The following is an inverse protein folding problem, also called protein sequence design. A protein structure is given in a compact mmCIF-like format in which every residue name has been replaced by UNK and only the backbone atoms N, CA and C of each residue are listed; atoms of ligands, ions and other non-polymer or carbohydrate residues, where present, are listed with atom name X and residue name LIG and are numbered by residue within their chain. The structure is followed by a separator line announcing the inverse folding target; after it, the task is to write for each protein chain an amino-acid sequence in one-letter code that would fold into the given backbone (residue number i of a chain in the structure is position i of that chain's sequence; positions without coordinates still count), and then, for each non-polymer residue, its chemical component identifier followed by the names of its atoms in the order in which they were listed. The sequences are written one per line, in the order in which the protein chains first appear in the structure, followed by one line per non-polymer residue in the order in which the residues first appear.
data_IF_390460297781
#
_entry.id   IF_390460297781
#
_cell.length_a   1.000
_cell.length_b   1.000
_cell.length_c   1.000
_cell.angle_alpha   90.00
_cell.angle_beta   90.00
_cell.angle_gamma   90.00
#
_symmetry.space_group_name_H-M   'P 1'
#
loop_
_entity.id
_entity.type
_entity.pdbx_description
1 polymer ?
#
# COMPACT_ATOMS: atom_id res chain seq x y z
N UNK A 1 15.77 13.81 12.54
CA UNK A 1 14.16 12.87 13.23
C UNK A 1 13.72 12.06 12.05
N UNK A 2 14.21 11.79 11.15
CA UNK A 2 12.44 10.93 9.84
C UNK A 2 12.01 10.08 10.36
N UNK A 3 10.72 11.56 10.75
CA UNK A 3 9.08 10.53 10.72
C UNK A 3 9.07 9.65 9.58
N UNK A 4 9.56 8.56 9.20
CA UNK A 4 9.17 7.14 8.50
C UNK A 4 7.54 6.87 9.11
N UNK A 5 6.64 7.63 8.45
CA UNK A 5 5.15 6.50 8.23
C UNK A 5 5.51 5.17 8.33
N UNK A 6 5.68 4.82 9.46
CA UNK A 6 6.04 2.97 9.19
C UNK A 6 5.09 2.13 9.59
N UNK A 7 3.99 2.41 8.27
CA UNK A 7 2.72 1.48 8.45
C UNK A 7 2.72 1.50 7.00
N UNK A 8 3.45 0.04 6.59
CA UNK A 8 3.01 -0.12 5.00
C UNK A 8 3.15 -1.50 5.17
N UNK A 9 2.64 -2.15 6.25
CA UNK A 9 2.40 -3.85 6.45
C UNK A 9 1.76 -4.17 7.34
N UNK A 10 0.69 -5.14 7.10
CA UNK A 10 -0.48 -5.50 7.34
C UNK A 10 0.15 -6.66 8.87
N UNK A 11 1.03 -7.06 8.80
CA UNK A 11 1.73 -8.24 9.03
C UNK A 11 2.47 -7.89 10.52
N UNK A 12 2.40 -6.56 10.44
CA UNK A 12 2.98 -5.99 12.09
C UNK A 12 2.06 -5.19 12.47
N UNK A 13 0.44 -5.42 12.49
CA UNK A 13 0.05 -5.16 13.21
C UNK A 13 -0.85 -5.87 14.19
N UNK A 14 -1.61 -5.75 15.10
CA UNK A 14 -2.70 -6.72 15.88
C UNK A 14 -4.17 -5.74 15.46
N UNK A 15 -4.86 -6.95 14.99
CA UNK A 15 -6.29 -6.52 14.72
C UNK A 15 -6.99 -7.80 15.67
N UNK A 16 -8.18 -6.55 16.00
CA UNK A 16 -9.35 -7.87 16.40
C UNK A 16 -10.29 -8.25 15.86
N UNK A 17 -10.40 -9.77 15.90
CA UNK A 17 -11.10 -10.68 14.87
C UNK A 17 -12.55 -10.17 14.70
N UNK A 18 -13.28 -9.42 16.23
CA UNK A 18 -14.39 -9.47 15.74
C UNK A 18 -14.92 -8.03 15.07
N UNK A 19 -14.04 -7.05 15.37
CA UNK A 19 -13.59 -6.06 14.71
C UNK A 19 -13.52 -6.19 12.99
N UNK A 20 -12.97 -6.52 12.62
CA UNK A 20 -12.73 -7.48 11.07
C UNK A 20 -14.22 -8.09 10.77
N UNK A 21 -14.56 -8.82 11.23
CA UNK A 21 -15.84 -9.70 10.86
C UNK A 21 -17.20 -8.81 11.29
N UNK A 22 -17.12 -7.89 11.74
CA UNK A 22 -18.11 -7.15 12.24
C UNK A 22 -18.05 -6.15 10.69
N UNK A 23 -16.96 -5.91 10.26
CA UNK A 23 -17.00 -4.89 9.02
C UNK A 23 -16.52 -5.24 8.02
N UNK A 24 -16.56 -6.54 7.88
CA UNK A 24 -16.65 -7.80 6.58
C UNK A 24 -15.41 -7.16 5.91
N UNK A 25 -14.05 -7.12 6.38
CA UNK A 25 -12.86 -6.53 6.23
C UNK A 25 -11.88 -7.52 5.54
N UNK A 26 -11.92 -7.83 4.42
CA UNK A 26 -11.05 -9.05 3.75
C UNK A 26 -10.01 -8.11 3.28
N UNK A 27 -8.41 -9.22 2.55
CA UNK A 27 -7.67 -8.84 1.57
C UNK A 27 -8.82 -8.74 0.48
N UNK A 28 -8.38 -8.02 -0.99
CA UNK A 28 -8.54 -7.51 -1.83
C UNK A 28 -7.83 -8.61 -2.67
N UNK A 29 -9.15 -9.84 -2.95
CA UNK A 29 -8.28 -11.16 -3.97
C UNK A 29 -8.05 -10.61 -5.65
N UNK A 30 -7.90 -9.66 -6.06
CA UNK A 30 -7.89 -8.66 -7.14
C UNK A 30 -6.49 -8.59 -7.21
N UNK A 31 -5.98 -8.24 -6.31
CA UNK A 31 -4.90 -7.49 -6.35
C UNK A 31 -3.72 -8.64 -5.63
N UNK A 32 -2.47 -9.22 -5.98
CA UNK A 32 -1.47 -10.19 -5.29
C UNK A 32 -0.23 -9.08 -4.50
N UNK A 33 0.17 -8.10 -4.89
CA UNK A 33 0.94 -7.19 -4.52
C UNK A 33 0.57 -5.93 -3.79
N UNK A 34 0.65 -5.26 -2.71
CA UNK A 34 0.08 -4.11 -1.91
C UNK A 34 -1.60 -4.24 -1.62
N UNK A 35 -1.85 -5.65 -1.62
CA UNK A 35 -3.52 -5.71 -0.87
C UNK A 35 -3.33 -5.39 0.58
N UNK A 36 -2.41 -5.71 1.43
CA UNK A 36 -2.09 -5.56 2.63
C UNK A 36 -2.89 -3.74 3.08
N UNK A 37 -2.16 -2.86 1.82
CA UNK A 37 -2.94 -1.52 2.09
C UNK A 37 -4.06 -1.29 1.50
N UNK A 38 -4.40 -2.08 0.79
CA UNK A 38 -5.86 -1.91 0.67
C UNK A 38 -7.05 -2.21 2.20
N UNK A 39 -6.30 -3.34 2.53
CA UNK A 39 -6.45 -4.37 4.13
C UNK A 39 -6.60 -3.16 5.08
N UNK A 40 -5.20 -2.43 5.50
CA UNK A 40 -5.20 -1.42 6.11
C UNK A 40 -6.09 0.03 5.79
N UNK A 41 -6.17 -0.01 5.00
CA UNK A 41 -7.11 1.12 4.56
C UNK A 41 -8.62 0.97 5.04
N UNK A 42 -9.16 -0.33 4.47
CA UNK A 42 -10.57 -0.48 4.89
C UNK A 42 -10.72 -0.70 6.27
N UNK A 43 -9.59 -0.81 7.33
CA UNK A 43 -9.39 -0.80 8.30
C UNK A 43 -9.68 0.68 9.47
N UNK A 44 -8.71 1.18 8.71
CA UNK A 44 -9.03 2.90 9.01
C UNK A 44 -10.12 3.36 8.48
N UNK A 45 -10.46 3.31 7.76
CA UNK A 45 -11.75 3.83 6.56
C UNK A 45 -13.07 3.43 8.24
N UNK A 46 -13.09 2.60 8.45
CA UNK A 46 -14.09 2.29 9.84
C UNK A 46 -14.25 3.72 10.65
N UNK A 47 -15.76 3.80 11.30
CA UNK A 47 -15.73 4.91 11.99
C UNK A 47 -15.42 4.90 13.31
N UNK A 48 -15.84 3.30 13.76
CA UNK A 48 -14.99 3.01 15.15
C UNK A 48 -13.68 2.24 15.70
N UNK A 49 -12.83 3.05 14.48
CA UNK A 49 -11.61 2.29 14.66
C UNK A 49 -10.82 2.91 15.51
N UNK A 50 -9.99 2.24 16.37
CA UNK A 50 -8.94 2.78 17.74
C UNK A 50 -8.06 2.07 17.38
N UNK A 51 -6.74 2.99 17.10
CA UNK A 51 -5.38 2.60 16.71
C UNK A 51 -4.57 2.87 18.11
N UNK A 52 -4.07 1.67 18.46
CA UNK A 52 -2.77 2.07 19.60
C UNK A 52 -1.94 1.92 18.72
N UNK A 53 -0.49 2.79 19.00
CA UNK A 53 0.78 2.86 18.92
C UNK A 53 2.14 2.44 19.67
N UNK A 54 2.76 1.23 19.46
CA UNK A 54 3.48 1.07 20.43
C UNK A 54 5.06 1.40 19.30
N UNK A 55 5.33 2.21 20.19
CA UNK A 55 6.76 2.56 19.85
C UNK A 55 8.11 1.90 19.89
N UNK A 56 7.68 0.60 20.79
CA UNK A 56 8.88 -0.24 20.80
C UNK A 56 8.10 -1.36 20.15
N UNK A 57 9.60 -2.45 19.71
CA UNK A 57 9.48 -3.29 18.89
C UNK A 57 8.81 -4.41 19.89
N UNK A 58 7.72 -5.26 19.71
CA UNK A 58 6.97 -6.02 20.28
C UNK A 58 7.35 -7.27 19.63
N UNK A 59 7.77 -7.53 18.34
CA UNK A 59 8.16 -8.76 17.81
C UNK A 59 8.97 -8.20 16.68
N UNK A 60 9.92 -9.02 16.29
CA UNK A 60 11.42 -8.80 15.42
C UNK A 60 10.48 -9.84 14.33
N UNK A 61 10.51 -9.29 13.24
CA UNK A 61 10.21 -10.15 11.81
C UNK A 61 11.79 -10.79 11.25
N UNK A 62 11.87 -12.23 11.14
CA UNK A 62 12.94 -12.67 10.52
C UNK A 62 12.96 -13.07 9.29
N UNK A 63 13.79 -12.89 8.21
CA UNK A 63 13.89 -12.80 6.92
C UNK A 63 14.83 -13.90 6.45
N UNK A 64 14.77 -14.34 5.79
CA UNK A 64 15.82 -15.59 5.64
C UNK A 64 15.96 -15.38 3.68
N UNK A 65 17.09 -16.20 3.27
CA UNK A 65 17.29 -15.99 1.66
C UNK A 65 15.87 -16.28 0.61
N UNK A 66 14.94 -17.22 1.38
CA UNK A 66 13.68 -18.36 0.63
C UNK A 66 12.52 -17.57 0.67
N UNK A 67 12.79 -16.69 1.67
CA UNK A 67 11.36 -15.95 2.07
C UNK A 67 10.68 -14.99 1.22
N UNK A 68 9.64 -15.72 1.01
CA UNK A 68 8.78 -15.10 0.25
C UNK A 68 8.64 -13.63 -0.46
N UNK A 69 9.02 -12.98 0.62
CA UNK A 69 9.10 -11.42 0.60
C UNK A 69 10.46 -10.91 -0.09
N UNK A 70 11.28 -12.50 -0.40
CA UNK A 70 12.66 -11.53 -0.71
C UNK A 70 12.26 -12.25 -2.72
N UNK A 71 11.54 -12.49 -3.05
CA UNK A 71 11.61 -12.77 -4.45
C UNK A 71 11.34 -11.24 -5.13
N UNK A 72 11.87 -11.41 -6.29
CA UNK A 72 11.74 -10.67 -7.03
C UNK A 72 10.63 -10.10 -7.65
N UNK A 73 10.08 -8.68 -7.14
CA UNK A 73 9.22 -8.43 -8.09
C UNK A 73 9.42 -8.18 -9.51
N UNK A 74 8.42 -9.12 -10.10
CA UNK A 74 8.19 -8.88 -11.65
C UNK A 74 7.10 -8.05 -12.23
N UNK A 75 6.66 -7.51 -13.73
CA UNK A 75 5.96 -6.73 -14.30
C UNK A 75 5.11 -7.01 -13.68
N UNK A 76 4.19 -8.03 -13.60
CA UNK A 76 2.94 -7.81 -13.29
C UNK A 76 2.72 -7.34 -11.46
N UNK A 77 3.46 -7.97 -10.68
CA UNK A 77 3.59 -7.42 -9.31
C UNK A 77 3.77 -5.74 -9.55
N UNK A 78 4.47 -4.71 -10.29
CA UNK A 78 4.27 -3.69 -10.72
C UNK A 78 2.42 -3.51 -11.11
N UNK A 79 2.28 -3.90 -11.75
CA UNK A 79 0.63 -3.81 -12.12
C UNK A 79 -0.10 -3.63 -11.52
N UNK A 80 0.08 -4.97 -10.03
CA UNK A 80 -0.64 -4.92 -9.08
C UNK A 80 -0.54 -3.42 -8.06
N UNK A 81 0.49 -2.81 -8.09
CA UNK A 81 0.83 -1.69 -6.97
C UNK A 81 0.08 -0.76 -7.15
N UNK A 82 0.21 -0.58 -8.89
CA UNK A 82 -0.64 0.72 -9.55
C UNK A 82 -1.99 0.70 -9.67
N UNK A 83 -2.66 -0.86 -9.71
CA UNK A 83 -4.02 -1.43 -9.07
C UNK A 83 -4.56 -1.25 -7.96
N UNK A 84 -3.81 -1.28 -6.87
CA UNK A 84 -3.99 -0.76 -5.16
C UNK A 84 -3.86 0.72 -5.25
N UNK A 85 -3.22 1.48 -5.77
CA UNK A 85 -3.63 2.99 -5.78
C UNK A 85 -4.66 3.76 -6.36
N UNK A 86 -5.11 2.87 -7.16
CA UNK A 86 -6.26 3.19 -8.37
C UNK A 86 -7.84 2.97 -7.00
N UNK A 87 -7.47 1.92 -6.79
CA UNK A 87 -8.32 1.80 -5.45
C UNK A 87 -8.45 2.21 -4.65
N UNK A 88 -7.29 2.99 -3.88
CA UNK A 88 -6.98 3.78 -2.79
C UNK A 88 -7.15 5.15 -3.19
N UNK A 89 -7.24 5.46 -4.51
CA UNK A 89 -7.65 6.86 -4.85
C UNK A 89 -9.68 7.01 -4.94
N UNK A 90 -9.79 6.10 -5.51
CA UNK A 90 -11.37 6.08 -5.77
C UNK A 90 -12.12 5.79 -4.05
N UNK A 91 -11.62 5.13 -3.16
CA UNK A 91 -12.13 5.13 -1.83
C UNK A 91 -11.60 7.17 -1.18
N UNK A 92 -10.13 7.04 -0.80
CA UNK A 92 -9.81 8.68 -1.14
C UNK A 92 -11.40 9.42 -1.37
N UNK A 93 -11.43 9.50 -2.56
CA UNK A 93 -12.80 10.55 -3.37
C UNK A 93 -14.16 10.58 -2.70
N UNK A 94 -14.20 9.28 -2.10
CA UNK A 94 -15.67 9.38 -1.41
C UNK A 94 -15.50 9.78 -0.17
N UNK A 95 -14.94 10.22 0.47
CA UNK A 95 -14.51 10.78 1.84
C UNK A 95 -14.72 12.67 1.61
N UNK A 96 -15.19 12.51 0.95
CA UNK A 96 -16.18 14.31 0.88
C UNK A 96 -15.90 14.71 2.14
N UNK A 97 -16.42 13.84 3.32
CA UNK A 97 -16.93 14.99 4.31
C UNK A 97 -15.82 14.16 5.62
N UNK A 98 -14.50 13.81 5.30
CA UNK A 98 -13.69 13.04 6.07
C UNK A 98 -12.13 13.13 5.84
N UNK A 99 -11.83 14.66 5.77
CA UNK A 99 -10.38 15.07 5.62
C UNK A 99 -9.23 14.91 5.88
N UNK A 100 -9.47 14.52 6.83
CA UNK A 100 -7.92 13.82 7.52
C UNK A 100 -7.74 12.32 7.64
N UNK A 101 -9.06 11.55 6.82
CA UNK A 101 -8.82 9.98 6.59
C UNK A 101 -8.41 10.30 5.05
N UNK A 102 -9.05 11.19 4.09
CA UNK A 102 -8.72 11.30 2.74
C UNK A 102 -7.30 11.84 2.74
N UNK A 103 -6.58 12.29 4.25
CA UNK A 103 -5.18 12.61 3.86
C UNK A 103 -4.75 11.69 4.19
N UNK A 104 -4.97 10.79 5.28
CA UNK A 104 -3.89 9.75 5.75
C UNK A 104 -3.64 8.67 4.35
N UNK A 105 -5.17 8.41 3.29
CA UNK A 105 -4.80 7.72 2.69
C UNK A 105 -4.09 8.06 1.19
N UNK A 106 -3.75 9.67 1.15
CA UNK A 106 -2.99 10.41 0.20
C UNK A 106 -1.50 10.08 0.58
N UNK A 107 -1.25 10.25 2.04
CA UNK A 107 0.08 9.80 2.49
C UNK A 107 0.60 8.58 2.08
N UNK A 108 -0.58 7.20 2.26
CA UNK A 108 -0.37 5.90 1.68
C UNK A 108 -0.17 5.61 0.48
N UNK A 109 -0.88 6.53 -0.74
CA UNK A 109 -1.10 6.58 -2.15
C UNK A 109 0.90 6.90 -2.14
N UNK A 110 1.14 7.90 -2.05
CA UNK A 110 2.66 8.87 -2.19
C UNK A 110 3.56 7.87 -1.64
N UNK A 111 3.57 7.19 -0.86
CA UNK A 111 4.80 6.23 -0.60
C UNK A 111 4.47 4.65 -1.17
N UNK A 112 3.04 4.45 -1.41
CA UNK A 112 2.91 3.16 -2.33
C UNK A 112 4.06 3.25 -3.79
N UNK A 113 3.71 4.40 -4.65
CA UNK A 113 4.18 4.83 -5.50
C UNK A 113 5.30 4.85 -5.73
N UNK A 114 6.03 5.87 -4.23
CA UNK A 114 7.40 5.76 -4.34
C UNK A 114 8.23 4.68 -4.11
N UNK A 115 7.35 3.94 -3.98
CA UNK A 115 7.69 2.12 -3.49
C UNK A 115 8.37 1.38 -4.87
N UNK A 116 7.00 1.60 -5.90
CA UNK A 116 6.49 0.94 -7.01
C UNK A 116 7.72 1.73 -7.78
N UNK A 117 8.09 3.06 -7.70
CA UNK A 117 8.96 3.60 -8.78
C UNK A 117 10.47 3.09 -8.16
N UNK A 118 11.18 3.17 -6.91
CA UNK A 118 12.01 2.96 -6.52
C UNK A 118 12.53 1.62 -6.57
N UNK A 119 11.71 0.56 -6.27
CA UNK A 119 11.80 -0.79 -6.20
C UNK A 119 11.57 -1.61 -7.90
N UNK A 120 10.63 -0.99 -8.93
CA UNK A 120 10.28 -1.90 -9.59
C UNK A 120 10.76 -1.07 -10.92
N UNK A 121 10.53 0.35 -10.73
CA UNK A 121 10.61 1.19 -11.80
C UNK A 121 12.25 1.56 -12.35
N UNK A 122 12.96 1.76 -11.71
CA UNK A 122 14.04 1.78 -11.56
C UNK A 122 14.74 1.01 -12.22
N UNK A 123 14.51 -0.12 -12.03
CA UNK A 123 15.23 -1.43 -12.59
C UNK A 123 14.76 -2.17 -13.68
N UNK A 124 13.74 -1.43 -14.32
CA UNK A 124 12.94 -1.88 -15.22
C UNK A 124 14.01 -2.15 -16.64
N UNK A 125 14.08 -2.90 -17.57
CA UNK A 125 14.93 -2.47 -19.30
C UNK A 125 13.99 -1.75 -19.51
N UNK A 126 14.22 -0.83 -21.05
CA UNK A 126 13.69 0.31 -21.63
C UNK A 126 12.56 0.08 -22.16
N UNK A 127 12.52 -1.27 -22.60
CA UNK A 127 10.94 -1.07 -23.11
C UNK A 127 9.98 -1.78 -21.90
N UNK A 128 10.42 -2.61 -20.40
CA UNK A 128 9.55 -2.58 -19.46
C UNK A 128 9.23 -1.27 -19.07
N UNK A 129 9.94 -0.24 -19.06
CA UNK A 129 10.05 1.14 -18.48
C UNK A 129 9.01 2.00 -19.63
N UNK A 130 8.91 1.79 -21.04
CA UNK A 130 8.01 2.29 -21.71
C UNK A 130 6.36 2.01 -21.54
N UNK A 131 6.78 0.51 -21.12
CA UNK A 131 4.59 -0.02 -20.24
C UNK A 131 4.59 0.74 -19.06
N UNK A 132 5.56 0.84 -17.94
CA UNK A 132 5.40 1.51 -16.87
C UNK A 132 5.05 2.84 -16.74
N UNK A 133 5.36 3.65 -18.20
CA UNK A 133 4.96 4.90 -18.50
C UNK A 133 3.62 5.48 -18.14
N UNK A 134 3.16 4.33 -19.42
CA UNK A 134 1.87 4.38 -20.16
C UNK A 134 1.05 4.21 -18.81
N UNK A 135 1.32 2.60 -18.00
CA UNK A 135 0.23 2.88 -16.38
C UNK A 135 0.25 3.94 -15.58
N UNK A 136 1.91 4.99 -15.23
CA UNK A 136 1.63 5.84 -14.56
C UNK A 136 0.56 7.15 -14.85
N UNK A 137 0.64 7.04 -16.46
CA UNK A 137 -0.27 8.05 -17.30
C UNK A 137 -1.71 7.56 -17.15
N UNK A 138 -2.04 6.40 -17.37
CA UNK A 138 -3.58 5.78 -17.14
C UNK A 138 -3.67 6.35 -15.86
N UNK A 139 -3.03 6.26 -14.70
CA UNK A 139 -3.12 6.51 -12.98
C UNK A 139 -3.12 7.99 -12.42
N UNK A 140 -3.02 8.42 -13.61
CA UNK A 140 -2.40 10.26 -13.13
C UNK A 140 -1.53 10.09 -12.28
N UNK A 141 -0.16 10.13 -12.46
CA UNK A 141 0.40 10.04 -11.39
C UNK A 141 1.63 10.61 -12.24
N UNK A 142 2.10 11.48 -11.26
CA UNK A 142 3.34 12.21 -11.52
C UNK A 142 4.52 11.05 -11.90
N UNK A 143 5.27 10.41 -12.44
CA UNK A 143 6.68 9.42 -12.40
C UNK A 143 7.98 10.87 -11.75
N UNK A 144 8.53 10.75 -10.53
CA UNK A 144 9.27 11.10 -10.05
C UNK A 144 10.48 11.22 -11.18
N UNK A 145 10.96 13.03 -11.25
CA UNK A 145 11.63 13.05 -12.10
C UNK A 145 13.32 12.38 -11.86
N UNK A 146 13.85 11.98 -12.52
CA UNK A 146 15.19 11.29 -12.58
C UNK A 146 16.30 13.06 -12.46
#
# INVERSE_FOLDING_TARGET
MQESCGFTCCWLGFYRTEFLRQHQIYFDERVSISEDNLFMIDCFLMHEVKVLYFPNYIYLYRRNAQSSTLKKDNFAGFQDILTACKIMKQKQQRLAASPDKAEMIEKMINSTYRYAYEKFYLNLNPQLKLAAKALFQEHNVAIPQE
#
